data_IF_406991677922
#
_entry.id   IF_406991677922
#
_cell.length_a   1.000
_cell.length_b   1.000
_cell.length_c   1.000
_cell.angle_alpha   90.00
_cell.angle_beta   90.00
_cell.angle_gamma   90.00
#
_symmetry.space_group_name_H-M   'P 1'
#
loop_
_entity.id
_entity.type
_entity.pdbx_description
1 polymer ?
#
# COMPACT_ATOMS: atom_id res chain seq x y z
N UNK A 1 -7.91 -50.28 25.20
CA UNK A 1 -7.93 -49.57 23.59
C UNK A 1 -6.83 -50.78 23.30
N UNK A 2 -6.95 -50.99 21.91
CA UNK A 2 -5.74 -51.30 21.24
C UNK A 2 -4.41 -50.13 20.85
N UNK A 3 -3.67 -50.31 21.22
CA UNK A 3 -2.58 -49.54 20.92
C UNK A 3 -2.65 -49.16 19.35
N UNK A 4 -2.62 -49.81 18.35
CA UNK A 4 -2.42 -49.94 16.95
C UNK A 4 -3.95 -50.20 16.68
N UNK A 5 -3.86 -49.47 15.44
CA UNK A 5 -5.17 -49.66 14.39
C UNK A 5 -4.38 -50.04 13.03
N UNK A 6 -5.51 -50.44 11.72
CA UNK A 6 -5.26 -50.57 10.48
C UNK A 6 -5.80 -49.78 9.96
N UNK A 7 -5.12 -48.98 9.21
CA UNK A 7 -5.79 -48.12 8.17
C UNK A 7 -5.56 -48.46 6.77
N UNK A 8 -6.65 -48.77 6.31
CA UNK A 8 -7.07 -48.59 4.70
C UNK A 8 -6.95 -47.14 4.10
N UNK A 9 -5.88 -47.38 2.75
CA UNK A 9 -6.08 -46.64 1.87
C UNK A 9 -5.96 -46.90 0.28
N UNK A 10 -7.00 -47.59 -0.09
CA UNK A 10 -7.58 -48.04 -1.38
C UNK A 10 -7.20 -49.78 -1.30
N UNK A 11 -6.51 -50.19 -1.91
CA UNK A 11 -5.77 -51.46 -1.63
C UNK A 11 -4.26 -51.66 -0.72
N UNK A 12 -4.04 -50.32 -0.19
CA UNK A 12 -2.68 -50.75 0.84
C UNK A 12 -3.57 -50.62 2.71
N UNK A 13 -2.46 -51.27 3.12
CA UNK A 13 -2.96 -51.28 4.59
C UNK A 13 -1.86 -51.01 5.46
N UNK A 14 -1.83 -50.35 6.32
CA UNK A 14 -1.04 -49.70 7.20
C UNK A 14 -1.53 -49.32 8.38
N UNK A 15 -0.03 -50.08 9.50
CA UNK A 15 -0.44 -50.10 10.78
C UNK A 15 0.45 -49.10 11.67
N UNK A 16 -0.74 -48.12 12.36
CA UNK A 16 -0.46 -46.79 12.91
C UNK A 16 -0.47 -47.06 14.50
N UNK A 17 -0.70 -46.45 15.21
CA UNK A 17 -0.72 -46.12 16.73
C UNK A 17 -2.28 -45.60 16.66
N UNK A 18 -3.40 -45.63 17.60
CA UNK A 18 -4.19 -45.19 17.83
C UNK A 18 -4.57 -43.81 18.44
N UNK A 19 -3.30 -43.32 17.90
CA UNK A 19 -3.55 -41.66 18.64
C UNK A 19 -4.37 -40.84 17.37
N UNK A 20 -5.03 -41.20 17.04
CA UNK A 20 -5.75 -40.38 15.78
C UNK A 20 -7.45 -39.64 15.97
N UNK A 21 -7.82 -38.50 15.81
CA UNK A 21 -9.10 -38.59 15.87
C UNK A 21 -9.73 -38.16 14.43
N UNK A 22 -11.13 -38.76 13.98
CA UNK A 22 -11.65 -38.95 12.63
C UNK A 22 -12.69 -37.38 12.84
N UNK A 23 -12.08 -36.63 12.15
CA UNK A 23 -13.11 -35.54 11.43
C UNK A 23 -13.89 -35.55 11.04
N UNK A 24 -15.45 -35.83 10.74
CA UNK A 24 -16.44 -36.39 9.96
C UNK A 24 -16.23 -34.96 8.66
N UNK A 25 -16.00 -34.74 7.66
CA UNK A 25 -15.99 -33.82 6.95
C UNK A 25 -16.11 -32.37 7.04
N UNK A 26 -15.19 -32.03 8.36
CA UNK A 26 -14.97 -30.32 7.87
C UNK A 26 -13.93 -29.82 8.85
N UNK A 27 -12.98 -29.29 8.54
CA UNK A 27 -11.70 -29.09 9.00
C UNK A 27 -12.01 -27.53 9.85
N UNK A 28 -11.64 -28.15 11.30
CA UNK A 28 -11.91 -26.64 12.38
C UNK A 28 -11.68 -25.78 11.79
N UNK A 29 -12.33 -24.62 12.57
CA UNK A 29 -11.37 -23.40 12.55
C UNK A 29 -10.46 -23.08 12.87
N UNK A 30 -9.19 -22.60 12.80
CA UNK A 30 -8.40 -22.44 13.25
C UNK A 30 -7.24 -21.97 11.64
N UNK A 31 -5.95 -21.70 12.17
CA UNK A 31 -4.65 -21.34 11.56
C UNK A 31 -3.86 -22.73 11.50
N UNK A 32 -4.06 -22.99 9.75
CA UNK A 32 -3.32 -23.85 9.33
C UNK A 32 -1.90 -24.01 8.33
N UNK A 33 -1.23 -24.35 8.58
CA UNK A 33 0.40 -24.13 7.72
C UNK A 33 0.07 -25.87 6.74
N UNK A 34 0.54 -25.59 5.43
CA UNK A 34 1.07 -27.10 4.95
C UNK A 34 2.15 -27.32 4.85
N UNK A 35 2.06 -28.69 5.37
CA UNK A 35 3.55 -29.24 5.57
C UNK A 35 3.76 -30.26 5.16
N UNK A 36 5.13 -30.80 4.21
CA UNK A 36 5.73 -31.34 3.19
C UNK A 36 5.99 -32.69 4.04
N UNK A 37 6.13 -33.75 4.30
CA UNK A 37 6.88 -34.85 4.69
C UNK A 37 8.24 -35.18 3.39
N UNK A 38 9.30 -35.83 4.58
CA UNK A 38 10.44 -36.40 3.44
C UNK A 38 9.86 -37.29 2.56
N UNK A 39 9.00 -38.01 2.27
CA UNK A 39 7.98 -38.64 1.41
C UNK A 39 7.32 -37.79 0.34
N UNK A 40 6.80 -36.89 0.51
CA UNK A 40 6.57 -35.51 -0.55
C UNK A 40 4.55 -35.51 -0.20
N UNK A 41 4.30 -36.79 1.17
CA UNK A 41 3.56 -36.47 1.33
C UNK A 41 2.70 -34.92 2.00
N UNK A 42 1.24 -34.07 1.58
CA UNK A 42 1.13 -32.84 1.98
C UNK A 42 0.11 -33.31 3.38
N UNK A 43 0.29 -32.45 4.59
CA UNK A 43 -0.41 -32.34 5.26
C UNK A 43 -0.94 -31.03 6.02
N UNK A 44 -1.74 -30.74 7.02
CA UNK A 44 -2.39 -29.44 7.64
C UNK A 44 -1.76 -29.48 8.73
N UNK A 45 -0.87 -28.55 9.38
CA UNK A 45 -0.51 -28.73 10.73
C UNK A 45 -1.01 -27.59 11.69
N UNK A 46 -1.90 -27.75 11.99
CA UNK A 46 -2.36 -26.38 13.39
C UNK A 46 -1.56 -25.75 13.78
N UNK A 47 -1.70 -24.30 13.72
CA UNK A 47 -0.77 -23.30 14.24
C UNK A 47 -1.79 -22.81 15.70
N UNK A 48 -2.79 -22.59 15.31
CA UNK A 48 -3.59 -21.77 16.39
C UNK A 48 -5.25 -21.78 16.24
N UNK A 49 -5.94 -21.70 16.93
CA UNK A 49 -7.52 -20.96 16.84
C UNK A 49 -7.45 -19.97 15.66
N UNK A 50 -6.92 -18.62 16.22
CA UNK A 50 -7.04 -17.50 15.63
C UNK A 50 -5.45 -16.87 15.40
N UNK A 51 -5.53 -15.59 14.85
CA UNK A 51 -4.23 -14.77 14.75
C UNK A 51 -4.44 -13.88 15.80
N UNK A 52 -3.49 -14.08 16.93
CA UNK A 52 -3.85 -12.99 18.32
C UNK A 52 -2.56 -11.89 17.43
N UNK A 53 -2.84 -10.57 18.09
CA UNK A 53 -2.13 -9.46 18.19
C UNK A 53 -2.07 -9.36 19.45
N UNK A 54 -0.50 -8.98 19.76
CA UNK A 54 0.01 -9.05 21.24
C UNK A 54 -0.18 -7.54 21.42
N UNK A 55 -0.62 -6.53 20.62
CA UNK A 55 -0.58 -5.29 20.72
C UNK A 55 -1.79 -4.34 20.34
N UNK A 56 -1.80 -3.23 20.54
CA UNK A 56 -3.08 -2.76 19.67
C UNK A 56 -2.92 -2.32 18.86
N UNK A 57 -4.85 -2.96 18.09
CA UNK A 57 -4.96 -2.47 16.81
C UNK A 57 -4.94 -1.15 16.66
N UNK A 58 -4.67 -0.48 15.79
CA UNK A 58 -5.41 1.09 15.64
C UNK A 58 -5.96 0.91 14.73
N UNK A 59 -6.99 1.71 14.83
CA UNK A 59 -7.76 1.75 13.07
C UNK A 59 -7.70 1.78 11.85
N UNK A 60 -7.31 0.75 11.45
CA UNK A 60 -6.18 0.41 10.52
C UNK A 60 -7.10 -0.15 9.57
N UNK A 61 -7.82 0.66 7.95
CA UNK A 61 -9.22 0.23 6.85
C UNK A 61 -10.14 -0.44 7.60
N UNK A 62 -10.51 -0.21 8.67
CA UNK A 62 -11.88 -0.57 9.23
C UNK A 62 -12.86 -0.57 8.09
N UNK A 63 -12.81 0.78 7.17
CA UNK A 63 -14.06 0.32 6.14
C UNK A 63 -14.11 -0.19 4.89
N UNK A 64 -12.56 -0.48 5.00
CA UNK A 64 -12.53 -1.31 3.88
C UNK A 64 -12.54 -2.40 3.94
N UNK A 65 -12.13 -2.86 5.34
CA UNK A 65 -12.49 -4.48 6.05
C UNK A 65 -14.17 -4.63 6.00
N UNK A 66 -14.41 -3.68 6.50
CA UNK A 66 -16.01 -4.25 6.40
C UNK A 66 -17.01 -4.25 5.56
N UNK A 67 -16.13 -3.26 4.24
CA UNK A 67 -16.57 -3.56 2.55
C UNK A 67 -16.48 -4.87 2.31
N UNK A 68 -15.32 -5.43 2.61
CA UNK A 68 -14.56 -6.78 2.03
C UNK A 68 -15.88 -7.63 2.69
N UNK A 69 -15.70 -7.78 4.44
CA UNK A 69 -16.65 -8.78 4.63
C UNK A 69 -18.22 -8.59 4.62
N UNK A 70 -18.94 -7.24 3.93
CA UNK A 70 -20.09 -7.09 3.46
C UNK A 70 -20.02 -7.87 2.34
N UNK A 71 -18.97 -7.71 1.33
CA UNK A 71 -19.30 -7.95 -0.21
C UNK A 71 -19.30 -9.87 0.24
N UNK A 72 -18.23 -10.70 0.92
CA UNK A 72 -17.68 -12.14 1.14
C UNK A 72 -19.47 -12.44 1.83
N UNK A 73 -19.74 -11.67 2.55
CA UNK A 73 -21.03 -12.57 3.23
C UNK A 73 -22.34 -12.28 2.45
N UNK A 74 -22.51 -12.04 0.98
CA UNK A 74 -23.65 -11.41 0.04
C UNK A 74 -22.69 -12.15 -1.01
N UNK A 75 -21.68 -12.51 -1.56
CA UNK A 75 -21.07 -13.37 -2.98
C UNK A 75 -21.49 -14.88 -2.69
N UNK A 76 -21.49 -15.75 -3.25
CA UNK A 76 -21.48 -17.13 -3.33
C UNK A 76 -20.25 -17.84 -4.73
N UNK A 77 -19.54 -17.20 -4.87
CA UNK A 77 -18.30 -17.25 -5.40
C UNK A 77 -16.73 -16.67 -4.33
N UNK A 78 -15.36 -17.45 -5.24
CA UNK A 78 -14.56 -16.83 -4.91
C UNK A 78 -14.20 -15.46 -4.79
N UNK A 79 -13.34 -14.92 -3.61
CA UNK A 79 -13.01 -13.82 -3.58
C UNK A 79 -11.44 -13.30 -3.36
N UNK A 80 -11.10 -12.69 -4.15
CA UNK A 80 -9.66 -12.39 -4.00
C UNK A 80 -9.27 -10.84 -3.51
N UNK A 81 -8.47 -10.72 -2.58
CA UNK A 81 -8.20 -9.46 -2.22
C UNK A 81 -6.25 -9.30 -2.32
N UNK A 82 -5.75 -8.39 -2.53
CA UNK A 82 -4.21 -7.81 -2.48
C UNK A 82 -4.21 -7.40 -2.14
N UNK A 83 -3.23 -7.01 -1.30
CA UNK A 83 -2.95 -6.16 0.09
C UNK A 83 -1.04 -5.59 -1.10
N UNK A 84 -1.12 -4.62 -1.21
CA UNK A 84 0.51 -4.22 -2.04
C UNK A 84 0.69 -3.08 -1.22
N UNK A 85 1.89 -2.84 -1.39
CA UNK A 85 2.95 -1.64 -0.58
C UNK A 85 3.91 -2.05 0.23
N UNK A 86 4.50 -1.19 1.00
CA UNK A 86 6.25 -0.82 1.53
C UNK A 86 5.91 -2.23 2.98
N UNK A 87 7.02 -3.27 3.32
CA UNK A 87 6.93 -3.61 4.43
C UNK A 87 6.76 -2.61 5.73
N UNK A 88 6.20 -3.05 6.75
CA UNK A 88 6.26 -2.44 7.68
C UNK A 88 4.86 -1.58 8.02
N UNK A 89 4.17 -1.44 6.90
CA UNK A 89 2.91 -0.32 6.93
C UNK A 89 1.54 -1.40 7.17
N UNK A 90 1.38 -2.35 7.45
CA UNK A 90 -0.01 -3.25 8.15
C UNK A 90 -0.51 -4.35 6.81
N UNK A 91 -0.13 -4.26 6.17
CA UNK A 91 -0.53 -5.05 5.08
C UNK A 91 -0.82 -6.55 5.71
N UNK A 92 -0.30 -7.32 6.19
CA UNK A 92 -0.25 -8.50 6.91
C UNK A 92 -1.07 -8.54 7.82
N UNK A 93 -0.82 -7.03 9.26
CA UNK A 93 -2.02 -7.16 9.86
C UNK A 93 -3.51 -7.35 9.06
N UNK A 94 -3.86 -5.94 8.26
CA UNK A 94 -4.73 -5.63 7.61
C UNK A 94 -5.46 -7.21 6.80
N UNK A 95 -4.78 -8.27 6.42
CA UNK A 95 -4.75 -9.65 6.15
C UNK A 95 -5.57 -10.73 6.78
N UNK A 96 -4.28 -10.48 8.54
CA UNK A 96 -5.11 -11.47 9.25
C UNK A 96 -6.12 -11.33 10.27
N UNK A 97 -6.49 -9.46 10.24
CA UNK A 97 -7.67 -9.07 10.63
C UNK A 97 -9.04 -9.84 10.10
N UNK A 98 -9.22 -9.30 8.21
CA UNK A 98 -9.84 -10.11 7.68
C UNK A 98 -10.17 -11.58 7.55
N UNK A 99 -9.14 -12.39 7.76
CA UNK A 99 -9.02 -13.60 8.25
C UNK A 99 -9.87 -13.85 9.40
N UNK A 100 -9.36 -13.35 10.42
CA UNK A 100 -9.83 -13.93 11.52
C UNK A 100 -11.96 -13.49 11.80
N UNK A 101 -11.93 -12.14 10.88
CA UNK A 101 -13.22 -11.74 10.86
C UNK A 101 -14.59 -13.06 10.20
N UNK A 102 -13.85 -13.93 9.09
CA UNK A 102 -14.54 -14.37 8.62
C UNK A 102 -14.72 -16.32 9.00
N UNK A 103 -14.17 -16.43 10.29
CA UNK A 103 -14.72 -17.25 11.00
C UNK A 103 -14.95 -18.81 10.40
N UNK A 104 -13.78 -18.74 9.18
CA UNK A 104 -13.11 -19.90 8.39
C UNK A 104 -12.06 -20.74 9.08
N UNK A 105 -11.83 -21.70 8.76
CA UNK A 105 -10.51 -22.28 8.64
C UNK A 105 -9.52 -21.48 7.78
N UNK A 106 -8.24 -21.27 7.96
CA UNK A 106 -7.54 -20.29 7.26
C UNK A 106 -5.95 -21.22 7.09
N UNK A 107 -5.87 -21.52 5.89
CA UNK A 107 -4.66 -21.76 5.02
C UNK A 107 -3.38 -20.81 4.98
N UNK A 108 -2.57 -20.59 5.63
CA UNK A 108 -1.56 -19.93 5.78
C UNK A 108 -0.44 -20.29 5.14
N UNK A 109 0.01 -19.90 3.83
CA UNK A 109 0.79 -19.97 3.07
C UNK A 109 2.13 -19.30 3.21
N UNK A 110 3.37 -19.82 3.45
CA UNK A 110 3.99 -18.85 4.36
C UNK A 110 5.15 -18.90 2.65
N UNK A 111 5.50 -17.57 2.00
CA UNK A 111 6.41 -17.86 0.85
C UNK A 111 7.79 -17.63 1.39
N UNK A 112 8.87 -18.45 0.96
CA UNK A 112 9.76 -18.70 0.58
C UNK A 112 10.57 -18.88 0.12
N UNK A 113 11.91 -18.42 -0.36
CA UNK A 113 12.26 -18.37 -2.06
C UNK A 113 12.89 -20.21 -2.51
N UNK A 114 11.93 -21.25 -2.08
CA UNK A 114 12.45 -21.98 -2.68
C UNK A 114 11.43 -22.90 -3.41
N UNK A 115 11.63 -23.38 -4.51
CA UNK A 115 11.08 -24.58 -5.04
C UNK A 115 10.01 -24.37 -5.87
N UNK A 116 9.82 -24.94 -6.90
CA UNK A 116 8.89 -25.32 -7.76
C UNK A 116 7.20 -25.32 -6.95
N UNK A 117 6.45 -23.76 -6.81
CA UNK A 117 5.53 -23.97 -5.94
C UNK A 117 4.16 -25.07 -6.80
N UNK A 118 4.52 -25.74 -7.75
CA UNK A 118 3.17 -26.97 -8.13
C UNK A 118 2.72 -28.05 -7.08
N UNK A 119 3.85 -28.29 -6.31
CA UNK A 119 3.12 -29.87 -5.15
C UNK A 119 2.26 -28.83 -4.67
N UNK A 120 2.67 -27.80 -4.01
CA UNK A 120 2.04 -27.33 -3.00
C UNK A 120 0.56 -26.23 -3.45
N UNK A 121 0.56 -25.78 -4.98
CA UNK A 121 -0.70 -25.97 -5.43
C UNK A 121 -1.23 -26.55 -5.74
N UNK A 122 -0.95 -27.90 -6.54
CA UNK A 122 -1.80 -29.22 -6.58
C UNK A 122 -2.70 -29.84 -5.39
N UNK A 123 -1.67 -30.10 -4.04
CA UNK A 123 -2.03 -30.07 -2.67
C UNK A 123 -3.76 -29.17 -2.48
N UNK A 124 -3.22 -27.51 -2.80
CA UNK A 124 -4.27 -26.55 -2.03
C UNK A 124 -5.59 -27.36 -2.97
N UNK A 125 -5.35 -27.56 -4.31
CA UNK A 125 -6.68 -27.87 -4.81
C UNK A 125 -7.82 -28.49 -4.42
N UNK A 126 -6.54 -30.04 -3.60
CA UNK A 126 -7.34 -30.71 -2.97
C UNK A 126 -8.27 -30.65 -1.52
N UNK A 127 -8.31 -29.29 -1.21
CA UNK A 127 -8.86 -28.96 0.05
C UNK A 127 -9.99 -28.33 -0.36
N UNK A 128 -11.27 -28.86 -0.10
CA UNK A 128 -12.64 -29.09 -0.78
C UNK A 128 -13.73 -28.55 0.65
N UNK A 129 -13.29 -27.39 0.72
CA UNK A 129 -13.74 -26.71 2.05
C UNK A 129 -14.07 -25.58 1.92
N UNK A 130 -15.01 -24.54 2.71
CA UNK A 130 -15.10 -23.19 2.75
C UNK A 130 -13.56 -22.90 3.61
N UNK A 131 -12.65 -21.98 2.66
CA UNK A 131 -11.51 -21.63 4.10
C UNK A 131 -10.94 -20.14 3.41
N UNK A 132 -10.40 -19.69 3.83
CA UNK A 132 -8.84 -18.88 3.52
C UNK A 132 -8.18 -19.41 2.82
N UNK A 133 -7.45 -18.82 1.82
CA UNK A 133 -6.39 -18.88 1.35
C UNK A 133 -5.46 -18.23 1.74
N UNK A 134 -4.75 -17.46 2.70
CA UNK A 134 -3.45 -16.56 3.00
C UNK A 134 -1.85 -16.53 2.59
N UNK A 135 -1.54 -15.79 1.66
CA UNK A 135 -0.82 -15.68 0.96
C UNK A 135 0.36 -14.86 1.62
N UNK A 136 1.14 -15.09 2.23
CA UNK A 136 1.92 -13.81 3.19
C UNK A 136 3.35 -13.34 2.25
N UNK A 137 3.15 -12.20 1.92
CA UNK A 137 4.67 -12.05 0.66
C UNK A 137 4.72 -13.22 -0.32
N UNK A 138 3.97 -13.28 -1.53
CA UNK A 138 3.44 -14.52 -2.17
C UNK A 138 4.44 -14.26 -3.32
N UNK A 139 4.97 -12.53 -3.55
CA UNK A 139 6.16 -12.61 -4.76
C UNK A 139 7.32 -13.58 -4.42
N UNK A 140 7.94 -14.26 -3.06
CA UNK A 140 8.84 -14.66 -2.63
C UNK A 140 8.86 -16.18 -3.17
N UNK A 141 7.72 -16.72 -3.02
CA UNK A 141 7.30 -17.80 -3.38
C UNK A 141 7.04 -18.39 -5.05
N UNK A 142 6.51 -17.72 -5.08
CA UNK A 142 5.60 -17.54 -6.32
C UNK A 142 6.00 -17.04 -7.65
N UNK A 143 7.05 -17.13 -8.30
CA UNK A 143 8.25 -16.24 -9.14
C UNK A 143 7.40 -16.00 -10.47
N UNK A 144 6.87 -17.29 -11.23
CA UNK A 144 6.25 -17.74 -12.17
C UNK A 144 4.31 -17.01 -12.01
N UNK A 145 3.84 -16.61 -11.16
CA UNK A 145 2.78 -16.08 -11.19
C UNK A 145 1.56 -16.69 -11.38
N UNK A 146 1.59 -17.53 -12.57
CA UNK A 146 0.52 -18.19 -12.87
C UNK A 146 0.02 -19.35 -12.36
N UNK A 147 0.65 -19.91 -11.36
CA UNK A 147 -0.02 -21.29 -10.35
C UNK A 147 -0.94 -20.90 -9.14
N UNK A 148 -0.56 -19.51 -9.04
CA UNK A 148 -1.45 -19.00 -7.55
C UNK A 148 -3.14 -18.37 -9.12
N UNK A 149 -2.03 -18.13 -10.25
CA UNK A 149 -3.78 -18.00 -11.29
C UNK A 149 -4.53 -19.17 -11.32
N UNK A 150 -3.96 -20.37 -11.46
CA UNK A 150 -4.60 -21.53 -12.14
C UNK A 150 -5.48 -22.01 -10.54
N UNK A 151 -4.82 -21.62 -9.37
CA UNK A 151 -5.71 -21.68 -8.03
C UNK A 151 -7.05 -21.57 -8.05
N UNK A 152 -7.01 -19.86 -8.52
CA UNK A 152 -7.75 -19.04 -8.13
C UNK A 152 -9.29 -19.22 -9.30
N UNK A 153 -8.60 -19.47 -10.57
CA UNK A 153 -9.47 -20.18 -11.60
C UNK A 153 -10.47 -20.56 -11.79
N UNK A 154 -11.07 -20.98 -10.56
CA UNK A 154 -11.78 -21.67 -10.68
C UNK A 154 -12.16 -23.52 -11.42
N UNK A 155 -11.22 -24.03 -11.88
CA UNK A 155 -11.47 -25.29 -12.44
C UNK A 155 -11.78 -26.45 -11.40
N UNK A 156 -11.94 -26.04 -9.93
CA UNK A 156 -12.38 -26.71 -8.73
C UNK A 156 -13.11 -26.21 -8.01
N UNK A 157 -13.59 -24.97 -8.25
CA UNK A 157 -14.17 -24.20 -7.10
C UNK A 157 -15.55 -24.12 -6.98
N UNK A 158 -16.80 -25.40 -7.64
CA UNK A 158 -17.71 -25.68 -7.94
C UNK A 158 -18.23 -26.49 -6.83
N UNK A 159 -17.48 -27.07 -5.85
CA UNK A 159 -17.96 -27.86 -4.44
C UNK A 159 -17.67 -26.42 -3.33
N UNK A 160 -16.99 -25.45 -3.03
CA UNK A 160 -16.94 -24.94 -1.74
C UNK A 160 -16.12 -23.28 -2.56
N UNK A 161 -16.57 -22.47 -2.16
CA UNK A 161 -16.00 -21.09 -2.15
C UNK A 161 -14.68 -21.14 -1.05
N UNK A 162 -13.55 -19.77 -2.13
CA UNK A 162 -12.38 -19.86 -1.31
C UNK A 162 -12.69 -18.49 -1.29
N UNK A 163 -12.11 -17.58 -0.34
CA UNK A 163 -11.30 -16.39 -0.12
C UNK A 163 -9.62 -16.52 -0.36
N UNK A 164 -9.25 -15.28 -1.17
CA UNK A 164 -7.83 -15.73 -1.13
C UNK A 164 -7.35 -14.35 -1.03
N UNK A 165 -6.57 -14.34 0.59
CA UNK A 165 -5.75 -12.61 0.13
C UNK A 165 -4.22 -13.07 0.07
N UNK A 166 -3.52 -11.91 -0.63
CA UNK A 166 -2.37 -12.22 -1.14
C UNK A 166 -1.46 -10.63 -0.46
N UNK A 167 -0.56 -10.91 0.11
CA UNK A 167 0.44 -9.66 0.36
C UNK A 167 1.32 -9.73 -0.47
N UNK A 168 2.20 -8.47 -1.03
CA UNK A 168 3.53 -8.61 -1.46
C UNK A 168 3.30 -7.02 -1.07
N UNK A 169 5.07 -6.72 -1.27
CA UNK A 169 5.78 -5.44 -0.97
C UNK A 169 6.33 -5.18 -2.50
N UNK A 170 6.24 -6.18 -3.63
CA UNK A 170 6.72 -5.55 -5.43
C UNK A 170 5.94 -4.14 -5.62
N UNK A 171 6.13 -2.98 -6.19
CA UNK A 171 5.68 -2.08 -7.10
C UNK A 171 4.96 -2.86 -8.08
N UNK A 172 5.51 -3.35 -8.81
CA UNK A 172 5.05 -4.15 -9.96
C UNK A 172 4.30 -5.14 -9.74
N UNK A 173 3.06 -5.03 -10.24
CA UNK A 173 2.38 -6.12 -9.82
C UNK A 173 1.80 -6.67 -11.60
N UNK A 174 1.66 -7.68 -11.65
CA UNK A 174 1.27 -8.61 -12.83
C UNK A 174 -0.28 -7.67 -12.97
N UNK A 175 -0.53 -7.54 -14.54
CA UNK A 175 -1.38 -6.91 -15.09
C UNK A 175 -2.89 -8.09 -14.99
N UNK A 176 -2.32 -9.09 -15.42
CA UNK A 176 -2.67 -10.58 -15.78
C UNK A 176 -3.78 -10.60 -13.88
N UNK A 177 -3.59 -10.51 -12.85
CA UNK A 177 -3.98 -10.80 -11.66
C UNK A 177 -4.96 -9.59 -11.36
N UNK A 178 -4.90 -8.42 -11.77
CA UNK A 178 -5.76 -7.01 -11.64
C UNK A 178 -6.57 -6.94 -12.77
N UNK A 179 -6.42 -7.69 -14.12
CA UNK A 179 -7.62 -7.31 -15.35
C UNK A 179 -8.99 -8.00 -14.82
N UNK A 180 -9.06 -9.11 -14.10
CA UNK A 180 -9.89 -9.89 -13.93
C UNK A 180 -10.47 -10.30 -12.30
N UNK A 181 -11.36 -9.28 -12.19
CA UNK A 181 -12.45 -9.07 -11.11
C UNK A 181 -13.45 -9.96 -9.86
N UNK A 182 -12.96 -11.27 -10.86
CA UNK A 182 -13.53 -12.78 -10.86
C UNK A 182 -12.27 -13.58 -10.04
N UNK A 183 -10.94 -13.20 -9.89
CA UNK A 183 -9.60 -13.35 -9.56
C UNK A 183 -9.60 -12.39 -8.25
N UNK A 184 -9.07 -11.63 -8.62
CA UNK A 184 -8.67 -9.94 -7.51
C UNK A 184 -9.37 -9.44 -7.53
N UNK A 185 -11.14 -9.12 -6.84
CA UNK A 185 -11.89 -7.95 -6.68
C UNK A 185 -11.29 -6.70 -6.16
N UNK A 186 -10.89 -7.15 -4.61
CA UNK A 186 -10.09 -5.88 -4.32
C UNK A 186 -8.71 -5.74 -4.29
N UNK A 187 -7.91 -4.69 -4.65
CA UNK A 187 -6.57 -4.31 -4.64
C UNK A 187 -6.30 -3.00 -3.84
N UNK A 188 -5.79 -3.42 -2.74
CA UNK A 188 -5.55 -2.18 -2.02
C UNK A 188 -3.70 -1.82 -1.60
N UNK A 189 -3.61 -0.79 -1.84
CA UNK A 189 -2.15 0.07 -2.21
C UNK A 189 -2.24 0.46 -0.84
N UNK A 190 -1.11 0.01 0.33
CA UNK A 190 -0.49 0.98 1.14
C UNK A 190 0.85 1.67 0.95
N UNK A 191 0.53 2.92 0.94
CA UNK A 191 1.74 4.20 0.57
C UNK A 191 2.13 4.97 2.13
N UNK A 192 1.55 4.90 2.56
CA UNK A 192 1.42 5.29 3.71
C UNK A 192 0.99 5.54 5.14
N UNK A 193 1.53 5.38 6.25
CA UNK A 193 0.30 5.21 7.00
C UNK A 193 -0.23 6.09 8.08
N UNK A 194 -1.66 5.85 7.86
CA UNK A 194 -3.01 6.99 8.17
C UNK A 194 -1.97 7.62 9.75
N UNK A 195 -2.20 9.48 9.32
CA UNK A 195 -2.13 10.04 10.60
C UNK A 195 -2.72 9.99 11.68
N UNK A 196 -4.05 9.51 11.06
CA UNK A 196 -4.53 9.44 12.81
C UNK A 196 -4.14 7.85 13.41
N UNK A 197 -3.76 6.74 12.94
CA UNK A 197 -2.95 5.59 13.44
C UNK A 197 -1.75 6.25 13.82
N UNK A 198 -0.78 7.08 13.34
CA UNK A 198 0.48 7.84 14.34
C UNK A 198 -0.10 8.22 15.15
N UNK A 199 -0.56 9.49 14.69
CA UNK A 199 -1.47 10.35 16.28
C UNK A 199 -1.96 9.49 17.42
N UNK A 200 -2.58 8.38 17.14
CA UNK A 200 -2.85 7.60 17.84
C UNK A 200 -2.03 6.95 19.14
N UNK A 201 -0.91 6.30 18.09
CA UNK A 201 0.07 5.70 18.60
C UNK A 201 1.06 6.22 19.60
N UNK A 202 1.38 7.20 18.70
CA UNK A 202 1.84 8.39 19.67
C UNK A 202 1.46 9.22 20.72
N UNK A 203 0.05 8.93 20.52
CA UNK A 203 -0.56 9.49 22.52
C UNK A 203 -0.84 8.12 23.27
N UNK A 204 -0.45 7.06 22.60
CA UNK A 204 -0.63 5.60 23.78
C UNK A 204 1.59 5.58 24.06
N UNK A 205 1.85 5.97 23.20
CA UNK A 205 3.36 5.67 23.85
C UNK A 205 4.32 6.72 24.20
N UNK A 206 4.21 7.88 23.82
CA UNK A 206 4.97 8.92 23.92
C UNK A 206 5.05 9.26 25.70
N UNK A 207 5.98 9.37 26.18
CA UNK A 207 6.10 10.13 27.61
C UNK A 207 5.83 11.75 27.52
N UNK A 208 6.80 12.68 26.93
CA UNK A 208 6.77 13.76 26.73
C UNK A 208 5.29 14.19 25.60
N UNK A 209 4.03 14.34 26.15
CA UNK A 209 3.25 14.80 24.51
C UNK A 209 3.79 16.16 24.44
N UNK A 210 4.34 16.72 24.37
CA UNK A 210 4.66 18.47 24.59
C UNK A 210 5.29 18.13 22.88
N UNK A 211 6.04 17.02 23.05
CA UNK A 211 7.03 16.82 21.52
C UNK A 211 6.11 16.47 20.59
N UNK A 212 4.55 16.10 21.03
CA UNK A 212 3.78 15.35 19.81
C UNK A 212 4.11 15.81 18.33
N UNK A 213 3.69 17.31 18.40
CA UNK A 213 3.37 18.14 17.12
C UNK A 213 4.93 17.95 16.24
N UNK A 214 5.75 18.18 16.89
CA UNK A 214 7.19 18.30 16.46
C UNK A 214 7.57 16.73 15.56
N UNK A 215 7.01 15.49 16.82
CA UNK A 215 7.35 14.09 16.06
C UNK A 215 6.62 13.75 14.78
N UNK A 216 4.99 14.11 14.82
CA UNK A 216 4.33 13.99 13.64
C UNK A 216 5.07 14.70 11.78
N UNK A 217 5.19 16.08 12.41
CA UNK A 217 6.05 16.81 10.98
C UNK A 217 7.35 15.47 10.72
N UNK A 218 7.97 15.04 11.85
CA UNK A 218 8.92 14.56 11.35
C UNK A 218 8.58 13.06 10.37
N UNK A 219 8.11 12.47 10.91
CA UNK A 219 7.40 11.22 10.36
C UNK A 219 6.73 11.68 9.05
N UNK A 220 6.03 12.71 8.95
CA UNK A 220 5.92 13.13 7.97
C UNK A 220 7.04 13.43 6.84
N UNK A 221 7.54 13.77 7.25
CA UNK A 221 9.01 14.04 6.30
C UNK A 221 9.89 12.84 6.05
N UNK A 222 9.83 12.10 6.71
CA UNK A 222 10.11 10.76 6.28
C UNK A 222 9.71 9.80 5.07
N UNK A 223 11.26 9.66 4.31
CA UNK A 223 10.81 8.50 3.34
C UNK A 223 10.69 7.13 3.55
N UNK A 224 9.48 6.45 3.26
CA UNK A 224 9.31 5.19 3.91
C UNK A 224 8.97 5.14 4.83
N UNK A 225 8.11 5.78 5.98
CA UNK A 225 7.69 5.81 7.13
C UNK A 225 7.27 4.59 7.31
N UNK A 226 7.66 3.72 8.55
CA UNK A 226 6.58 2.50 9.39
C UNK A 226 6.50 2.21 10.22
N UNK A 227 5.69 1.77 10.96
CA UNK A 227 5.42 1.27 12.14
C UNK A 227 6.90 0.92 13.08
N UNK A 228 7.90 0.28 12.46
CA UNK A 228 8.83 0.05 13.45
C UNK A 228 9.59 0.76 13.33
N UNK A 229 9.85 1.93 12.55
CA UNK A 229 10.40 2.94 12.86
C UNK A 229 9.80 3.74 13.38
N UNK A 230 9.06 4.27 13.45
CA UNK A 230 7.57 4.91 14.78
C UNK A 230 7.47 4.51 15.63
N UNK A 231 7.76 3.57 15.85
CA UNK A 231 8.21 2.61 17.39
C UNK A 231 9.85 3.01 17.92
N UNK A 232 10.92 2.59 16.78
CA UNK A 232 12.04 2.96 17.52
C UNK A 232 12.36 4.68 17.89
N UNK A 233 11.96 5.13 17.00
CA UNK A 233 11.87 6.96 17.17
C UNK A 233 10.97 7.63 18.56
N UNK A 234 10.13 6.63 18.63
CA UNK A 234 9.03 6.99 20.33
C UNK A 234 10.30 6.33 21.08
N UNK A 235 10.39 5.08 21.12
CA UNK A 235 11.64 4.68 22.20
C UNK A 235 13.28 5.12 22.40
N UNK A 236 13.25 6.08 21.37
CA UNK A 236 14.58 6.52 21.43
C UNK A 236 14.62 8.11 22.29
N UNK A 237 13.25 8.34 21.89
CA UNK A 237 12.45 9.91 22.79
C UNK A 237 12.61 9.55 24.22
N UNK A 238 12.13 8.71 24.16
CA UNK A 238 11.17 8.65 25.47
C UNK A 238 12.45 7.96 26.58
N UNK A 239 14.17 6.93 25.79
CA UNK A 239 14.71 6.77 26.91
C UNK A 239 15.60 7.65 26.51
N UNK A 240 16.01 8.50 26.02
CA UNK A 240 17.20 9.69 25.51
C UNK A 240 16.97 11.02 25.71
N UNK A 241 15.44 11.55 25.27
CA UNK A 241 15.28 12.88 25.04
C UNK A 241 16.46 13.61 24.43
N UNK A 242 15.96 12.84 23.54
CA UNK A 242 17.10 13.43 22.09
C UNK A 242 16.31 14.39 21.20
N UNK A 243 17.13 15.15 20.40
CA UNK A 243 16.91 15.76 19.36
C UNK A 243 16.40 14.84 18.24
N UNK A 244 14.82 15.83 17.24
CA UNK A 244 15.00 14.70 15.98
C UNK A 244 16.60 14.77 14.99
N UNK A 245 17.27 15.55 15.13
CA UNK A 245 18.08 15.67 14.16
C UNK A 245 19.44 14.46 14.70
N UNK A 246 19.48 14.27 15.93
CA UNK A 246 20.28 13.18 16.47
C UNK A 246 19.53 11.45 15.98
N UNK A 247 18.33 12.30 16.16
CA UNK A 247 17.51 10.55 15.51
C UNK A 247 17.78 10.05 14.29
N UNK A 248 17.67 11.36 13.60
CA UNK A 248 18.37 11.15 11.89
C UNK A 248 19.59 10.59 11.95
N UNK A 249 20.75 10.83 12.36
CA UNK A 249 21.88 10.88 12.43
C UNK A 249 21.88 8.92 12.99
N UNK A 250 21.83 8.83 14.12
CA UNK A 250 21.91 7.58 14.32
C UNK A 250 21.11 6.37 14.03
N UNK A 251 19.87 6.67 13.92
CA UNK A 251 18.89 5.64 12.96
C UNK A 251 19.54 5.77 11.54
N UNK A 252 20.04 6.62 10.94
CA UNK A 252 20.36 6.73 9.58
C UNK A 252 19.38 6.93 8.60
N UNK A 253 17.89 7.61 9.26
CA UNK A 253 16.54 7.59 8.44
C UNK A 253 16.87 8.85 7.37
N UNK A 254 15.96 8.75 6.44
CA UNK A 254 16.15 9.56 5.32
C UNK A 254 14.97 10.50 5.52
N UNK A 255 14.97 11.30 5.11
CA UNK A 255 13.95 12.59 4.84
C UNK A 255 13.56 11.93 3.11
N UNK A 256 12.28 12.27 2.97
CA UNK A 256 11.71 12.31 1.66
C UNK A 256 12.36 13.53 1.16
N UNK A 257 13.04 13.15 0.19
CA UNK A 257 13.44 14.21 -1.10
C UNK A 257 12.46 15.16 -1.76
N UNK A 258 11.58 15.81 -1.34
CA UNK A 258 10.43 16.59 -2.19
C UNK A 258 10.73 17.03 -3.20
N UNK A 259 10.53 15.81 -4.16
CA UNK A 259 10.40 16.10 -5.19
C UNK A 259 8.54 16.71 -5.47
N UNK A 260 8.28 18.14 -5.23
CA UNK A 260 6.97 18.24 -5.90
C UNK A 260 7.22 18.70 -7.29
N UNK A 261 6.88 17.67 -7.76
CA UNK A 261 6.35 18.31 -9.07
C UNK A 261 5.00 18.79 -9.54
N UNK A 262 5.28 20.33 -9.44
CA UNK A 262 4.08 21.33 -9.64
C UNK A 262 4.01 21.33 -11.15
N UNK A 263 2.83 21.85 -11.85
CA UNK A 263 2.51 21.89 -13.29
C UNK A 263 2.26 23.60 -12.92
N UNK A 264 3.00 24.62 -13.42
CA UNK A 264 3.05 25.80 -13.41
C UNK A 264 2.88 26.78 -14.36
N UNK A 265 1.81 27.28 -14.62
CA UNK A 265 1.67 28.55 -15.91
C UNK A 265 2.54 29.68 -15.42
N UNK A 266 3.15 29.58 -16.59
CA UNK A 266 4.28 30.49 -16.32
C UNK A 266 4.21 31.91 -17.35
N UNK A 267 4.36 33.06 -17.22
CA UNK A 267 4.50 34.51 -18.11
C UNK A 267 5.52 35.26 -17.54
N UNK A 268 6.03 36.01 -18.26
CA UNK A 268 7.34 36.88 -17.81
C UNK A 268 7.13 38.14 -18.81
N UNK A 269 5.91 38.51 -19.12
CA UNK A 269 5.52 39.92 -19.93
C UNK A 269 4.61 40.50 -18.49
N UNK A 270 4.42 40.13 -17.83
CA UNK A 270 3.49 41.08 -16.76
C UNK A 270 4.08 41.80 -15.60
N UNK A 271 3.29 43.43 -15.57
CA UNK A 271 4.32 44.28 -14.54
C UNK A 271 3.98 43.53 -13.29
N UNK A 272 2.92 43.25 -12.91
CA UNK A 272 2.92 43.12 -11.61
C UNK A 272 1.98 41.35 -11.45
N UNK A 273 2.00 41.36 -10.15
CA UNK A 273 1.20 39.66 -9.85
C UNK A 273 -0.03 40.12 -9.91
N UNK A 274 -0.61 40.98 -9.71
CA UNK A 274 -2.62 41.75 -10.26
C UNK A 274 -3.00 41.08 -11.25
N UNK A 275 -1.92 41.22 -11.76
CA UNK A 275 -2.08 41.44 -13.37
C UNK A 275 -1.91 40.67 -14.04
N UNK A 276 -1.06 39.49 -13.61
CA UNK A 276 -0.53 37.90 -13.78
C UNK A 276 -2.01 37.03 -13.18
N UNK A 277 -2.43 37.45 -12.52
CA UNK A 277 -3.94 36.77 -11.76
C UNK A 277 -4.96 37.30 -12.45
N UNK A 278 -4.77 38.34 -12.84
CA UNK A 278 -6.12 38.78 -13.70
C UNK A 278 -5.98 37.99 -14.89
N UNK A 279 -5.01 37.91 -15.84
CA UNK A 279 -4.77 37.05 -17.18
C UNK A 279 -5.07 36.30 -16.77
N UNK A 280 -4.50 35.12 -16.07
CA UNK A 280 -4.82 33.94 -15.49
C UNK A 280 -5.96 33.50 -15.14
N UNK A 281 -6.97 34.60 -14.45
CA UNK A 281 -8.57 33.75 -14.45
C UNK A 281 -8.89 34.03 -16.20
N UNK A 282 -8.41 34.80 -16.90
CA UNK A 282 -9.45 34.42 -18.20
C UNK A 282 -8.64 32.95 -18.47
N UNK A 283 -7.93 32.32 -18.79
CA UNK A 283 -8.10 31.13 -18.62
C UNK A 283 -9.07 30.00 -18.27
N UNK A 284 -10.08 29.92 -18.79
CA UNK A 284 -11.41 28.76 -19.00
C UNK A 284 -10.86 27.73 -17.84
N UNK A 285 -11.31 27.29 -16.87
CA UNK A 285 -11.21 25.90 -16.70
C UNK A 285 -11.18 24.70 -17.82
N UNK A 286 -9.67 24.69 -17.68
CA UNK A 286 -9.88 23.53 -19.14
C UNK A 286 -10.67 22.72 -19.14
N UNK A 287 -10.84 22.49 -20.62
CA UNK A 287 -11.52 21.21 -21.21
C UNK A 287 -9.97 19.97 -21.36
N UNK A 288 -10.34 19.40 -20.84
CA UNK A 288 -9.38 18.27 -21.14
C UNK A 288 -9.08 18.32 -22.70
N UNK A 289 -8.22 18.63 -23.22
CA UNK A 289 -8.21 17.73 -25.00
C UNK A 289 -8.03 16.18 -24.60
N UNK A 290 -8.37 15.85 -26.39
CA UNK A 290 -9.17 14.27 -26.39
C UNK A 290 -7.72 13.38 -25.97
N UNK A 291 -6.88 14.20 -25.92
CA UNK A 291 -5.52 13.47 -25.68
C UNK A 291 -4.74 13.08 -23.89
N UNK A 292 -5.57 14.09 -23.39
CA UNK A 292 -5.44 14.51 -21.41
C UNK A 292 -4.02 15.20 -21.61
N UNK A 293 -3.68 15.72 -22.62
CA UNK A 293 -2.27 16.52 -22.44
C UNK A 293 -2.48 18.11 -21.92
N UNK A 294 -2.44 18.48 -21.53
CA UNK A 294 -2.66 19.95 -20.72
C UNK A 294 -1.90 20.81 -21.57
N UNK A 295 -1.13 20.32 -22.48
CA UNK A 295 0.16 20.95 -23.49
C UNK A 295 -1.09 22.05 -24.49
N UNK A 296 -1.80 21.36 -25.12
CA UNK A 296 -2.48 22.11 -26.16
C UNK A 296 -3.19 23.03 -26.00
N UNK A 297 -3.83 23.34 -25.07
CA UNK A 297 -4.87 24.65 -24.32
C UNK A 297 -3.76 26.09 -24.05
N UNK A 298 -2.74 25.55 -23.73
CA UNK A 298 -1.74 26.59 -23.13
C UNK A 298 -1.15 27.32 -24.24
N UNK A 299 -0.88 26.55 -25.21
CA UNK A 299 0.20 26.75 -26.35
C UNK A 299 -0.83 27.86 -27.50
N UNK A 300 -2.01 27.68 -27.04
CA UNK A 300 -2.14 29.38 -27.84
C UNK A 300 -1.65 30.51 -28.22
N UNK A 301 -0.94 30.59 -29.34
CA UNK A 301 0.06 32.36 -29.60
C UNK A 301 -0.59 33.00 -28.61
N UNK A 302 -2.33 33.06 -28.64
CA UNK A 302 -2.81 34.02 -28.38
C UNK A 302 -2.48 34.60 -27.06
N UNK A 303 -2.23 33.64 -26.41
CA UNK A 303 -2.38 33.90 -24.87
C UNK A 303 -0.80 33.98 -23.96
N UNK A 304 0.14 33.94 -24.42
CA UNK A 304 1.38 34.27 -23.98
C UNK A 304 1.56 33.38 -22.74
N UNK A 305 0.86 32.33 -22.34
CA UNK A 305 1.34 31.27 -21.33
C UNK A 305 2.00 30.30 -21.27
N UNK A 306 3.08 29.99 -20.66
CA UNK A 306 3.96 28.47 -20.77
C UNK A 306 3.84 28.16 -19.78
N UNK A 307 3.85 26.61 -20.01
CA UNK A 307 3.30 25.57 -18.76
C UNK A 307 5.54 25.24 -18.31
N UNK A 308 5.59 25.30 -17.46
CA UNK A 308 6.94 24.77 -16.77
C UNK A 308 6.98 23.65 -15.39
N UNK A 309 7.31 22.46 -15.33
CA UNK A 309 7.59 21.59 -14.69
C UNK A 309 8.99 21.86 -13.58
N UNK A 310 8.39 22.78 -12.41
CA UNK A 310 9.21 22.88 -11.74
C UNK A 310 9.46 21.60 -9.95
N UNK A 311 10.58 21.11 -9.62
CA UNK A 311 10.65 20.66 -8.65
C UNK A 311 10.94 21.85 -7.30
N UNK A 312 10.29 21.43 -6.27
CA UNK A 312 10.00 22.34 -5.32
C UNK A 312 10.61 21.77 -3.98
N UNK A 313 11.62 21.95 -2.96
CA UNK A 313 12.12 21.14 -1.84
C UNK A 313 11.27 21.15 -0.84
N UNK A 314 10.05 22.19 -0.29
CA UNK A 314 8.73 22.18 0.37
C UNK A 314 7.52 22.56 -0.63
N UNK A 315 6.47 21.85 -0.06
CA UNK A 315 5.43 22.34 -0.29
C UNK A 315 5.38 23.88 -0.21
N UNK A 316 4.57 23.96 -1.60
CA UNK A 316 4.45 25.74 -1.67
C UNK A 316 3.91 26.60 -0.65
N UNK A 317 3.07 26.20 0.62
CA UNK A 317 2.34 26.65 1.72
C UNK A 317 3.25 27.25 2.34
N UNK A 318 4.31 26.49 2.98
CA UNK A 318 6.36 26.60 3.23
C UNK A 318 7.43 27.74 2.80
N UNK A 319 6.82 28.02 1.54
CA UNK A 319 8.06 28.62 0.69
C UNK A 319 7.86 30.34 1.62
N UNK A 320 8.67 31.04 1.79
CA UNK A 320 8.70 32.63 2.08
C UNK A 320 9.15 33.87 1.10
N UNK A 321 8.95 34.76 1.00
CA UNK A 321 9.93 35.61 0.17
C UNK A 321 11.29 35.84 0.29
N UNK A 322 12.19 35.57 -0.38
CA UNK A 322 13.27 35.12 -0.30
C UNK A 322 14.46 33.61 -0.65
N UNK A 323 13.62 32.75 -0.43
CA UNK A 323 13.77 31.46 -0.51
C UNK A 323 13.81 31.30 -1.87
N UNK A 324 14.32 30.19 -2.60
CA UNK A 324 14.48 29.55 -3.26
C UNK A 324 13.25 28.49 -3.80
N UNK A 325 12.67 29.20 -5.27
CA UNK A 325 11.79 28.49 -5.78
C UNK A 325 11.32 27.14 -5.92
N UNK A 326 13.27 26.79 -6.70
CA UNK A 326 12.94 25.19 -7.45
C UNK A 326 13.83 24.82 -6.53
N UNK A 327 14.06 23.04 -6.60
CA UNK A 327 15.50 22.57 -6.31
C UNK A 327 16.69 23.04 -6.84
N UNK A 328 16.64 23.58 -8.23
CA UNK A 328 17.96 24.31 -8.57
C UNK A 328 18.00 25.38 -8.02
N UNK A 329 17.80 25.88 -7.30
CA UNK A 329 17.97 27.10 -6.62
C UNK A 329 18.29 28.57 -8.05
N UNK A 330 17.36 28.22 -9.31
CA UNK A 330 17.49 29.04 -10.00
C UNK A 330 16.45 30.22 -9.84
N UNK A 331 15.86 30.39 -9.24
CA UNK A 331 14.78 31.31 -9.23
C UNK A 331 14.38 31.37 -7.63
N UNK A 332 14.85 33.05 -7.33
CA UNK A 332 14.67 33.37 -6.06
C UNK A 332 12.93 34.05 -5.63
N UNK A 333 12.19 33.84 -5.12
CA UNK A 333 10.99 34.76 -4.60
C UNK A 333 11.01 35.81 -4.03
N UNK A 334 10.40 36.94 -5.35
CA UNK A 334 9.83 37.93 -4.62
C UNK A 334 9.08 38.41 -4.09
N UNK A 335 7.65 37.65 -4.70
CA UNK A 335 6.31 38.22 -3.48
C UNK A 335 5.50 36.78 -3.88
N UNK A 336 4.88 36.36 -2.49
CA UNK A 336 3.64 35.44 -2.87
C UNK A 336 2.57 36.29 -2.44
N UNK A 337 1.11 35.38 -3.31
CA UNK A 337 -0.27 36.00 -3.08
C UNK A 337 -0.93 34.67 -3.56
N UNK A 338 -1.73 34.38 -2.43
CA UNK A 338 -2.47 33.07 -2.17
C UNK A 338 -1.64 31.78 -3.17
N UNK A 339 -2.12 31.28 -4.21
CA UNK A 339 -1.13 30.30 -5.48
C UNK A 339 -0.31 30.68 -6.12
N UNK A 340 -0.41 32.50 -6.12
CA UNK A 340 0.92 33.04 -7.05
C UNK A 340 2.10 33.34 -6.59
N UNK A 341 3.12 33.49 -7.47
CA UNK A 341 4.18 33.45 -6.67
C UNK A 341 5.15 34.77 -8.20
N UNK A 342 5.38 35.43 -7.50
CA UNK A 342 6.49 36.34 -8.27
C UNK A 342 8.40 35.56 -8.14
N UNK A 343 8.88 35.47 -8.83
CA UNK A 343 10.50 34.83 -9.26
C UNK A 343 11.32 35.64 -9.50
N UNK A 344 12.60 35.70 -9.77
CA UNK A 344 13.72 36.20 -10.28
C UNK A 344 14.32 35.35 -10.52
N UNK A 345 14.92 35.25 -11.57
CA UNK A 345 16.31 34.76 -12.18
C UNK A 345 17.59 34.87 -11.84
N UNK A 346 18.68 34.57 -11.73
CA UNK A 346 20.07 34.95 -11.29
C UNK A 346 20.55 35.94 -12.58
N UNK A 347 19.90 36.42 -13.65
CA UNK A 347 20.26 37.75 -14.50
C UNK A 347 18.82 38.77 -14.35
N UNK A 348 17.90 38.38 -13.55
CA UNK A 348 17.21 39.71 -12.85
C UNK A 348 15.33 39.49 -13.74
N UNK A 349 15.66 38.35 -14.35
CA UNK A 349 14.67 38.53 -14.94
C UNK A 349 13.42 37.94 -14.29
N UNK A 350 12.24 38.85 -14.19
CA UNK A 350 10.87 38.72 -13.46
C UNK A 350 9.95 37.55 -14.30
N UNK A 351 9.72 36.24 -13.53
CA UNK A 351 8.95 35.52 -14.20
C UNK A 351 7.77 35.47 -13.06
N UNK A 352 6.52 35.37 -13.47
CA UNK A 352 5.03 34.78 -12.65
C UNK A 352 4.59 33.57 -12.94
N UNK A 353 4.40 32.26 -11.41
CA UNK A 353 4.01 31.25 -11.54
C UNK A 353 2.68 31.02 -10.38
N UNK A 354 1.71 30.21 -11.55
CA UNK A 354 0.45 30.01 -10.67
C UNK A 354 0.80 28.58 -11.00
N UNK A 355 0.08 28.44 -8.77
CA UNK A 355 0.19 26.60 -8.52
C UNK A 355 -0.83 26.68 -8.39
N UNK A 356 -1.16 25.09 -9.46
CA UNK A 356 -2.23 24.27 -9.41
C UNK A 356 -2.20 23.43 -7.84
N UNK A 357 -3.22 23.14 -7.47
CA UNK A 357 -3.20 22.46 -6.74
C UNK A 357 -2.89 21.37 -6.48
N UNK A 358 -2.16 20.24 -5.45
CA UNK A 358 -1.44 18.99 -6.01
C UNK A 358 -2.11 18.06 -5.60
N UNK A 359 -3.73 18.33 -5.25
CA UNK A 359 -4.86 17.11 -4.98
C UNK A 359 -5.70 17.07 -6.26
N UNK A 360 -5.45 17.86 -6.80
CA UNK A 360 -6.43 18.00 -8.52
C UNK A 360 -5.27 17.70 -9.52
N UNK A 361 -3.87 17.95 -9.20
CA UNK A 361 -3.03 17.19 -10.19
C UNK A 361 -2.92 15.65 -9.84
N UNK A 362 -2.93 15.45 -8.86
CA UNK A 362 -3.15 13.51 -7.88
C UNK A 362 -3.87 12.57 -8.74
N UNK A 363 -5.49 13.35 -9.09
CA UNK A 363 -6.54 12.57 -9.90
C UNK A 363 -6.17 12.42 -11.34
N UNK A 364 -5.59 13.69 -11.87
CA UNK A 364 -4.86 13.63 -13.52
C UNK A 364 -3.96 12.72 -13.64
N UNK A 365 -2.95 13.01 -13.26
CA UNK A 365 -1.77 11.97 -13.10
C UNK A 365 -2.05 10.66 -12.66
N UNK A 366 -3.28 9.82 -12.38
CA UNK A 366 -3.34 8.43 -12.11
C UNK A 366 -4.24 8.08 -12.91
N UNK A 367 -4.90 9.68 -13.88
CA UNK A 367 -5.60 8.75 -15.19
C UNK A 367 -4.59 8.74 -16.44
N UNK A 368 -3.28 9.60 -16.16
CA UNK A 368 -2.62 9.30 -17.14
C UNK A 368 -1.71 8.39 -17.33
N UNK A 369 -0.88 8.11 -15.97
CA UNK A 369 -0.15 7.19 -16.11
C UNK A 369 -0.87 5.61 -15.93
N UNK A 370 -2.15 5.32 -16.05
CA UNK A 370 -2.94 4.20 -16.49
C UNK A 370 -3.15 3.81 -17.89
N UNK A 371 -2.95 4.93 -18.48
CA UNK A 371 -3.07 4.93 -19.96
C UNK A 371 -1.47 4.46 -20.30
N UNK A 372 -0.28 4.23 -19.77
CA UNK A 372 0.88 4.61 -20.30
C UNK A 372 1.56 3.43 -19.74
N UNK A 373 0.89 2.67 -18.79
CA UNK A 373 1.44 1.00 -18.10
C UNK A 373 0.29 -0.38 -18.65
#
# INVERSE_FOLDING_TARGET
MNKYVWLKRGQNLSKTENNFTVLNGTLPKGIYRPVCDQYGNWSLECLSDEFIFPYKLYDINNDFINHVMKTWNNINRNLGIHLNGLKGIGKTVTGKVIANKTNLPVILIECSETQDPTPLVDYLKTIDIECVFFFDEYEKGFKDRNSILTLMDGMYSDLSRKMFILTTNERCINDNLIARPSRIRYFKEFNDIDINVLSNYIDDNLIDKSRKSEILKFLDQLKNCTIDIVKAVIEEINLHNCSINTIIEYMNLVKKDYEYRCIYICRNDCDSIDEFIERSSKIGSSGEDYCGNYRTYLTSSDLGFRIDYICLFDKFENLKVGDYFDVDESYKILEIKDNFVKVSDDYDNIYYYKIENPNQINSIYKNSLSKFL
#
